data_IF_376980786312
#
_entry.id   IF_376980786312
#
_cell.length_a   1.000
_cell.length_b   1.000
_cell.length_c   1.000
_cell.angle_alpha   90.00
_cell.angle_beta   90.00
_cell.angle_gamma   90.00
#
_symmetry.space_group_name_H-M   'P 1'
#
loop_
_entity.id
_entity.type
_entity.pdbx_description
1 polymer ?
#
# COMPACT_ATOMS: atom_id res chain seq x y z
N UNK A 1 -16.70 -6.74 -8.77
CA UNK A 1 -15.59 -5.30 -7.76
C UNK A 1 -15.13 -6.00 -6.80
N UNK A 2 -13.70 -5.59 -6.99
CA UNK A 2 -12.94 -6.02 -5.68
C UNK A 2 -12.60 -4.80 -5.33
N UNK A 3 -12.26 -4.74 -3.88
CA UNK A 3 -11.84 -4.26 -2.50
C UNK A 3 -10.10 -4.30 -2.73
N UNK A 4 -9.48 -3.43 -2.88
CA UNK A 4 -8.26 -3.99 -2.63
C UNK A 4 -7.21 -2.80 -1.64
N UNK A 5 -6.38 -3.06 -1.00
CA UNK A 5 -5.52 -2.71 0.17
C UNK A 5 -4.12 -1.90 -0.65
N UNK A 6 -3.76 -1.28 -0.62
CA UNK A 6 -2.93 -0.52 -0.99
C UNK A 6 -1.87 -0.08 0.12
N UNK A 7 -0.57 -0.95 0.39
CA UNK A 7 0.35 -0.30 1.09
C UNK A 7 1.26 -0.05 0.71
N UNK A 8 1.78 1.71 1.29
CA UNK A 8 2.65 2.37 0.46
C UNK A 8 3.69 2.55 1.54
N UNK A 9 4.72 2.40 0.39
CA UNK A 9 6.38 2.40 1.80
C UNK A 9 7.06 3.35 0.87
N UNK A 10 8.81 3.37 1.18
CA UNK A 10 9.66 3.72 0.89
C UNK A 10 10.97 2.76 0.91
N UNK A 11 11.66 2.82 -0.14
CA UNK A 11 13.52 2.11 0.19
C UNK A 11 13.84 2.25 1.70
N UNK A 12 13.81 3.59 2.41
CA UNK A 12 14.11 4.70 2.99
C UNK A 12 13.02 4.36 4.38
N UNK A 13 12.54 3.50 4.17
CA UNK A 13 11.31 3.40 5.40
C UNK A 13 11.94 2.65 6.05
N UNK A 14 12.27 2.11 7.42
CA UNK A 14 12.53 1.14 8.11
C UNK A 14 11.28 0.45 8.71
N UNK A 15 10.07 1.03 9.26
CA UNK A 15 9.05 0.71 9.40
C UNK A 15 8.01 -0.06 8.42
N UNK A 16 8.21 0.58 7.00
CA UNK A 16 8.10 -0.44 6.01
C UNK A 16 8.59 -1.46 6.10
N UNK A 17 9.95 -1.68 5.76
CA UNK A 17 10.36 -3.22 5.84
C UNK A 17 10.09 -3.68 6.66
N UNK A 18 10.30 -3.65 7.88
CA UNK A 18 9.56 -5.04 9.49
C UNK A 18 8.00 -4.93 8.62
N UNK A 19 7.55 -4.02 7.96
CA UNK A 19 6.10 -4.43 8.10
C UNK A 19 5.85 -5.98 6.91
N UNK A 20 6.86 -5.53 5.92
CA UNK A 20 6.50 -6.32 4.88
C UNK A 20 7.20 -7.56 5.24
N UNK A 21 7.93 -7.86 5.91
CA UNK A 21 8.55 -9.14 6.23
C UNK A 21 6.58 -10.04 7.29
N UNK A 22 5.86 -9.36 7.82
CA UNK A 22 4.99 -9.47 7.87
C UNK A 22 3.75 -9.86 7.44
N UNK A 23 3.58 -9.48 5.75
CA UNK A 23 2.96 -9.25 5.03
C UNK A 23 3.19 -10.22 3.80
N UNK A 24 2.78 -12.00 4.29
CA UNK A 24 3.26 -13.02 3.71
C UNK A 24 2.53 -13.14 2.39
N UNK A 25 2.91 -13.60 1.24
CA UNK A 25 2.05 -13.93 0.02
C UNK A 25 0.85 -14.44 0.23
N UNK A 26 0.51 -15.43 1.35
CA UNK A 26 -0.43 -15.68 1.07
C UNK A 26 -1.67 -14.41 1.91
N UNK A 27 -1.15 -13.91 2.84
CA UNK A 27 -2.03 -12.70 3.41
C UNK A 27 -2.38 -11.83 2.31
N UNK A 28 -1.20 -11.36 1.59
CA UNK A 28 -1.41 -10.54 0.28
C UNK A 28 -1.87 -10.70 -0.53
N UNK A 29 -2.24 -12.20 -0.96
CA UNK A 29 -3.34 -12.53 -1.98
C UNK A 29 -5.23 -12.47 -1.73
N UNK A 30 -4.83 -13.46 -0.08
CA UNK A 30 -6.02 -13.56 0.33
C UNK A 30 -7.14 -12.00 0.97
N UNK A 31 -6.03 -10.60 1.09
CA UNK A 31 -6.81 -9.50 1.49
C UNK A 31 -6.36 -9.17 0.31
N UNK A 32 -5.64 -9.20 -0.97
CA UNK A 32 -5.92 -8.06 -1.76
C UNK A 32 -5.00 -6.89 -1.53
N UNK A 33 -3.72 -7.02 -1.37
CA UNK A 33 -2.94 -6.09 -1.07
C UNK A 33 -1.75 -5.85 -2.06
N UNK A 34 -1.87 -4.60 -2.39
CA UNK A 34 -0.93 -4.18 -3.39
C UNK A 34 0.87 -3.72 -2.37
N UNK A 35 1.73 -3.33 -3.15
CA UNK A 35 2.40 -3.00 -2.11
C UNK A 35 3.28 -1.60 -3.21
N UNK A 36 2.70 -0.01 -2.88
CA UNK A 36 3.27 0.99 -3.77
C UNK A 36 3.92 1.26 -2.91
N UNK A 37 5.28 1.53 -3.60
CA UNK A 37 6.48 2.81 -3.99
C UNK A 37 6.33 4.14 -4.20
N UNK A 38 6.59 4.78 -2.88
CA UNK A 38 5.85 5.96 -3.35
C UNK A 38 7.15 6.98 -4.06
N UNK A 39 8.17 6.26 -4.03
CA UNK A 39 9.39 6.81 -4.41
C UNK A 39 9.30 6.58 -6.48
N UNK A 40 8.89 5.65 -6.80
CA UNK A 40 8.80 5.09 -7.78
C UNK A 40 7.00 5.51 -8.70
N UNK A 41 6.04 5.23 -7.76
CA UNK A 41 5.10 5.83 -8.21
C UNK A 41 4.04 6.89 -7.46
N UNK A 42 4.61 8.09 -7.27
CA UNK A 42 4.05 9.16 -6.86
C UNK A 42 2.78 10.05 -6.98
N UNK A 43 2.35 9.41 -8.48
CA UNK A 43 1.08 9.67 -8.89
C UNK A 43 0.17 9.34 -7.97
N UNK A 44 -0.03 7.68 -7.82
CA UNK A 44 -0.66 6.87 -7.00
C UNK A 44 -0.54 7.72 -5.43
N UNK A 45 0.19 7.96 -5.17
CA UNK A 45 0.25 8.32 -4.06
C UNK A 45 -0.15 9.54 -3.65
N UNK A 46 -0.05 10.63 -4.23
CA UNK A 46 -0.50 11.89 -4.90
C UNK A 46 -2.12 11.53 -5.00
N UNK A 47 -3.10 10.72 -5.60
CA UNK A 47 -3.94 10.29 -5.93
C UNK A 47 -4.76 9.81 -4.98
N UNK A 48 -4.03 9.11 -3.73
CA UNK A 48 -4.85 8.53 -2.36
C UNK A 48 -4.77 9.58 -1.09
N UNK A 49 -3.61 10.87 -1.62
CA UNK A 49 -3.53 12.24 -0.48
C UNK A 49 -2.34 11.35 0.41
N UNK A 50 -1.72 10.63 -0.30
CA UNK A 50 -0.80 9.55 0.93
C UNK A 50 0.82 10.34 1.44
N UNK A 51 0.77 10.98 2.45
CA UNK A 51 1.75 12.04 2.74
C UNK A 51 2.65 11.24 3.92
N UNK A 52 2.56 9.86 4.41
CA UNK A 52 3.41 9.20 5.30
C UNK A 52 3.50 8.03 5.08
N UNK A 53 4.35 7.20 5.02
CA UNK A 53 4.85 5.72 5.27
C UNK A 53 5.40 5.26 6.68
N UNK A 54 5.10 4.35 6.88
CA UNK A 54 3.75 3.27 6.37
C UNK A 54 2.53 3.70 6.48
N UNK A 55 1.45 3.42 5.24
CA UNK A 55 -0.18 3.99 4.77
C UNK A 55 -0.50 2.91 4.50
N UNK A 56 -1.77 2.46 5.13
CA UNK A 56 -2.85 1.53 4.38
C UNK A 56 -3.87 2.43 3.61
N UNK A 57 -4.29 1.95 2.56
CA UNK A 57 -5.42 2.65 1.99
C UNK A 57 -6.25 1.92 1.46
N UNK A 58 -7.84 1.21 1.57
CA UNK A 58 -8.73 0.50 1.80
C UNK A 58 -9.38 1.09 0.14
N UNK A 59 -9.33 0.39 -0.70
CA UNK A 59 -9.71 0.92 -1.89
C UNK A 59 -11.25 0.16 -2.74
N UNK A 60 -12.45 0.55 -3.19
CA UNK A 60 -13.12 0.03 -4.02
C UNK A 60 -13.43 0.94 -5.19
N UNK A 61 -13.43 0.29 -6.49
CA UNK A 61 -13.15 1.00 -7.72
C UNK A 61 -12.87 2.47 -7.44
N UNK A 62 -11.35 2.17 -7.17
CA UNK A 62 -10.33 3.72 -7.54
C UNK A 62 -11.02 4.29 -6.29
N UNK A 63 -11.88 4.26 -4.93
CA UNK A 63 -12.12 5.17 -4.40
C UNK A 63 -12.00 4.52 -2.95
N UNK A 64 -11.15 5.66 -2.31
CA UNK A 64 -11.15 4.85 -0.60
C UNK A 64 -12.26 4.86 0.28
N UNK A 65 -12.27 3.59 1.02
CA UNK A 65 -13.46 3.63 1.75
C UNK A 65 -13.16 3.22 2.97
#
# INVERSE_FOLDING_TARGET
MKEEILFFSAPWCNPCKHMKTMLTESIMHELNIKIIDITEDMDIAAKYEVMNVPSFVKIKDDKII
#
